data_IF_162421904956
#
_entry.id   IF_162421904956
#
_cell.length_a   1.000
_cell.length_b   1.000
_cell.length_c   1.000
_cell.angle_alpha   90.00
_cell.angle_beta   90.00
_cell.angle_gamma   90.00
#
_symmetry.space_group_name_H-M   'P 1'
#
loop_
_entity.id
_entity.type
_entity.pdbx_description
1 polymer ?
#
# COMPACT_ATOMS: atom_id res chain seq x y z
N UNK A 1 40.46 40.47 70.52
CA UNK A 1 40.43 41.26 69.13
C UNK A 1 40.60 42.92 68.69
N UNK A 2 42.56 42.85 68.20
CA UNK A 2 42.91 44.13 68.28
C UNK A 2 42.26 45.52 67.30
N UNK A 3 42.27 46.27 68.32
CA UNK A 3 41.75 47.96 67.39
C UNK A 3 42.76 48.32 66.78
N UNK A 4 42.71 48.06 65.09
CA UNK A 4 43.76 48.64 64.18
C UNK A 4 43.15 49.72 64.26
N UNK A 5 44.45 50.61 64.31
CA UNK A 5 44.22 52.60 63.79
C UNK A 5 43.64 52.73 63.17
N UNK A 6 42.15 53.33 63.39
CA UNK A 6 41.81 54.10 62.46
C UNK A 6 42.26 54.22 60.96
N UNK A 7 43.47 54.87 60.75
CA UNK A 7 44.40 54.85 59.51
C UNK A 7 44.57 53.96 59.09
N UNK A 8 44.91 52.93 59.78
CA UNK A 8 44.85 51.50 59.04
C UNK A 8 43.84 50.86 58.55
N UNK A 9 42.72 51.09 58.99
CA UNK A 9 41.59 50.83 58.43
C UNK A 9 41.40 51.25 57.27
N UNK A 10 41.55 52.80 57.08
CA UNK A 10 41.72 53.69 55.76
C UNK A 10 42.65 53.23 55.11
N UNK A 11 43.52 53.16 55.14
CA UNK A 11 44.49 52.73 54.16
C UNK A 11 44.38 51.17 53.67
N UNK A 12 43.88 50.27 54.36
CA UNK A 12 43.32 49.30 54.06
C UNK A 12 41.93 49.25 53.24
N UNK A 13 41.31 50.13 53.49
CA UNK A 13 39.52 50.60 52.97
C UNK A 13 40.02 51.13 51.40
N UNK A 14 41.36 51.93 51.17
CA UNK A 14 41.56 52.35 49.91
C UNK A 14 42.22 51.06 49.07
N UNK A 15 43.49 50.36 49.87
CA UNK A 15 43.73 49.50 49.09
C UNK A 15 42.70 48.41 48.31
N UNK A 16 41.82 47.94 49.23
CA UNK A 16 40.65 47.56 48.76
C UNK A 16 39.76 47.80 47.55
N UNK A 17 39.69 49.10 47.66
CA UNK A 17 39.04 49.72 46.25
C UNK A 17 39.85 49.99 45.53
N UNK A 18 40.99 50.10 45.35
CA UNK A 18 41.56 50.17 44.42
C UNK A 18 41.89 49.16 43.68
N UNK A 19 41.83 47.91 44.45
CA UNK A 19 42.34 46.26 44.13
C UNK A 19 40.72 46.32 42.99
N UNK A 20 39.85 46.15 44.22
CA UNK A 20 38.09 46.05 43.89
C UNK A 20 37.84 47.08 42.27
N UNK A 21 38.22 47.84 41.78
CA UNK A 21 38.56 48.84 40.88
C UNK A 21 39.24 48.26 39.43
N UNK A 22 40.23 47.63 40.04
CA UNK A 22 41.68 46.85 38.92
C UNK A 22 40.78 45.84 38.47
N UNK A 23 39.77 44.72 39.51
CA UNK A 23 39.38 43.84 38.85
C UNK A 23 37.82 43.98 38.31
N UNK A 24 37.51 45.17 38.86
CA UNK A 24 35.88 45.55 37.69
C UNK A 24 36.33 46.22 36.49
N UNK A 25 37.43 47.11 36.11
CA UNK A 25 38.00 46.95 34.92
C UNK A 25 38.53 45.68 34.08
N UNK A 26 38.99 44.96 34.76
CA UNK A 26 39.73 43.80 34.32
C UNK A 26 38.60 43.07 33.28
N UNK A 27 37.43 43.13 34.43
CA UNK A 27 36.25 41.89 34.04
C UNK A 27 35.69 42.61 32.47
N UNK A 28 35.38 44.34 32.60
CA UNK A 28 34.89 44.99 31.68
C UNK A 28 35.30 44.55 30.34
N UNK A 29 37.02 44.83 30.36
CA UNK A 29 38.12 44.32 29.78
C UNK A 29 37.58 42.73 28.88
N UNK A 30 37.54 41.79 29.92
CA UNK A 30 37.28 40.44 29.37
C UNK A 30 35.59 39.85 28.86
N UNK A 31 34.66 41.05 29.15
CA UNK A 31 33.47 41.35 28.51
C UNK A 31 33.55 42.02 27.13
N UNK A 32 34.44 42.35 26.63
CA UNK A 32 34.62 43.10 25.52
C UNK A 32 33.45 44.72 25.73
N UNK A 33 33.41 45.63 26.44
CA UNK A 33 32.41 46.59 26.69
C UNK A 33 33.49 47.82 26.31
N UNK A 34 34.91 47.84 26.82
CA UNK A 34 35.45 48.67 26.41
C UNK A 34 37.07 48.35 26.15
N UNK A 35 37.39 48.43 24.89
CA UNK A 35 38.54 48.28 24.59
C UNK A 35 39.53 49.74 25.64
N UNK A 36 40.58 48.27 26.32
CA UNK A 36 41.56 48.63 27.09
C UNK A 36 42.72 49.41 26.40
N UNK A 37 43.26 49.23 25.41
CA UNK A 37 44.27 49.45 23.96
C UNK A 37 43.69 50.92 23.59
N UNK A 38 42.84 51.31 23.94
CA UNK A 38 42.59 52.95 23.07
C UNK A 38 43.21 54.08 24.17
N UNK A 39 43.22 53.62 25.09
CA UNK A 39 43.03 54.72 25.93
C UNK A 39 44.45 54.72 26.81
N UNK A 40 45.64 53.98 26.94
CA UNK A 40 46.45 53.71 27.62
C UNK A 40 48.30 53.65 26.36
N UNK A 41 48.71 54.71 26.12
CA UNK A 41 49.29 54.83 24.88
C UNK A 41 50.86 54.08 25.97
N UNK A 42 51.13 53.64 26.92
CA UNK A 42 52.31 52.93 27.59
C UNK A 42 51.90 51.51 27.15
N UNK A 43 50.67 51.16 26.99
CA UNK A 43 50.51 49.60 27.09
C UNK A 43 50.70 49.31 25.57
N UNK A 44 51.05 50.06 24.67
CA UNK A 44 51.39 49.63 23.52
C UNK A 44 52.92 48.76 23.69
N UNK A 45 53.06 47.52 23.89
CA UNK A 45 53.92 46.78 23.58
C UNK A 45 54.08 46.66 22.13
N UNK A 46 55.19 47.44 21.64
CA UNK A 46 55.34 47.24 19.92
C UNK A 46 55.08 45.69 19.72
N UNK A 47 54.17 45.66 19.28
CA UNK A 47 53.75 44.65 18.82
C UNK A 47 54.55 44.72 17.66
N UNK A 48 55.47 43.99 17.48
CA UNK A 48 56.66 43.73 16.65
C UNK A 48 55.37 43.03 15.42
N UNK A 49 55.62 43.67 13.94
CA UNK A 49 54.30 43.43 13.03
C UNK A 49 55.03 42.06 12.71
N UNK A 50 54.32 41.04 13.12
CA UNK A 50 54.49 40.00 12.80
C UNK A 50 53.17 40.07 11.74
N UNK A 51 53.38 40.07 10.53
CA UNK A 51 53.14 40.11 9.67
C UNK A 51 51.43 39.30 9.61
N UNK A 52 50.67 39.07 10.60
CA UNK A 52 49.87 37.93 10.00
C UNK A 52 49.72 38.25 9.03
N UNK A 53 50.01 37.64 7.77
CA UNK A 53 49.16 37.11 6.44
C UNK A 53 48.29 36.81 6.73
N UNK A 54 47.42 37.56 6.76
CA UNK A 54 45.56 37.44 7.31
C UNK A 54 45.36 36.65 6.04
N UNK A 55 46.00 36.35 5.02
CA UNK A 55 45.39 35.08 3.94
C UNK A 55 46.06 33.88 3.52
N UNK A 56 46.72 33.18 5.24
CA UNK A 56 47.18 32.17 5.43
C UNK A 56 46.38 31.77 6.66
N UNK A 57 45.09 30.76 6.14
CA UNK A 57 44.54 30.50 7.82
C UNK A 57 46.05 29.20 8.41
N UNK A 58 45.69 29.92 9.75
CA UNK A 58 46.35 29.13 10.63
C UNK A 58 46.44 27.56 10.40
N UNK A 59 47.25 26.71 10.77
CA UNK A 59 47.24 25.22 10.80
C UNK A 59 46.31 24.42 11.40
N UNK A 60 45.36 24.99 12.48
CA UNK A 60 44.14 24.44 13.23
C UNK A 60 43.14 24.86 12.52
N UNK A 61 43.27 26.07 11.75
CA UNK A 61 41.91 26.53 10.76
C UNK A 61 41.90 25.53 9.39
N UNK A 62 43.20 25.69 9.30
CA UNK A 62 43.31 23.91 7.81
C UNK A 62 42.11 23.22 8.67
N UNK A 63 42.58 22.70 9.46
CA UNK A 63 42.46 21.45 10.17
C UNK A 63 41.04 21.16 10.18
N UNK A 64 40.21 22.29 10.81
CA UNK A 64 38.80 22.68 10.55
C UNK A 64 38.30 22.66 9.58
N UNK A 65 38.48 23.39 8.51
CA UNK A 65 37.98 23.36 7.10
C UNK A 65 37.95 22.11 6.72
N UNK A 66 39.11 21.30 6.61
CA UNK A 66 39.11 19.76 6.06
C UNK A 66 37.46 19.12 6.48
N UNK A 67 37.99 19.03 8.24
CA UNK A 67 36.57 18.44 8.95
C UNK A 67 35.32 18.83 8.30
N UNK A 68 34.85 20.15 7.94
CA UNK A 68 34.02 20.27 7.71
C UNK A 68 33.67 19.95 6.30
N UNK A 69 34.80 20.27 5.75
CA UNK A 69 34.29 19.09 4.22
C UNK A 69 33.85 18.06 4.37
N UNK A 70 34.71 17.02 4.85
CA UNK A 70 34.78 16.07 5.25
C UNK A 70 33.11 15.37 5.40
N UNK A 71 32.48 16.46 6.65
CA UNK A 71 31.31 16.07 7.38
C UNK A 71 30.31 16.60 5.91
N UNK A 72 30.55 17.82 5.34
CA UNK A 72 29.84 17.96 4.06
C UNK A 72 29.08 16.49 2.87
N UNK A 73 30.69 16.63 3.09
CA UNK A 73 30.78 15.54 1.77
C UNK A 73 29.61 13.89 2.08
N UNK A 74 29.73 13.21 3.46
CA UNK A 74 29.62 12.52 3.95
C UNK A 74 28.28 13.02 4.57
N UNK A 75 27.67 13.85 4.54
CA UNK A 75 26.47 14.24 4.55
C UNK A 75 25.59 14.53 2.70
N UNK A 76 26.26 14.72 1.92
CA UNK A 76 25.59 14.46 1.02
C UNK A 76 25.69 13.32 0.38
N UNK A 77 26.89 12.15 0.42
CA UNK A 77 26.18 10.84 0.33
C UNK A 77 25.25 9.96 1.01
N UNK A 78 25.38 10.36 1.79
CA UNK A 78 24.05 9.95 2.92
C UNK A 78 22.52 10.56 2.53
N UNK A 79 22.55 11.81 1.67
CA UNK A 79 21.20 12.24 1.23
C UNK A 79 21.37 11.70 -0.52
N UNK A 80 22.73 11.34 -0.84
CA UNK A 80 22.61 10.43 -2.51
C UNK A 80 21.76 9.45 -1.73
N UNK A 81 22.28 8.54 -0.99
CA UNK A 81 21.68 7.30 -0.89
C UNK A 81 20.38 6.91 -0.25
N UNK A 82 19.49 8.56 0.60
CA UNK A 82 18.33 8.08 0.57
C UNK A 82 17.55 8.91 -0.42
N UNK A 83 17.76 9.79 -1.23
CA UNK A 83 17.43 9.80 -2.39
C UNK A 83 17.41 8.63 -3.57
N UNK A 84 17.85 7.98 -3.58
CA UNK A 84 18.10 6.53 -4.24
C UNK A 84 17.15 5.76 -3.75
N UNK A 85 17.44 5.36 -2.42
CA UNK A 85 16.45 4.73 -1.68
C UNK A 85 14.85 5.00 -1.91
N UNK A 86 14.74 6.33 -1.57
CA UNK A 86 13.47 6.73 -2.57
C UNK A 86 12.66 6.13 -3.38
N UNK A 87 13.78 7.10 -4.55
CA UNK A 87 13.30 6.61 -5.99
C UNK A 87 12.83 5.14 -6.52
N UNK A 88 13.55 4.57 -5.67
CA UNK A 88 13.42 3.31 -5.57
C UNK A 88 12.00 2.71 -5.32
N UNK A 89 11.93 3.20 -3.64
CA UNK A 89 10.50 2.72 -3.11
C UNK A 89 9.28 3.59 -3.96
N UNK A 90 9.63 4.36 -4.72
CA UNK A 90 8.48 5.42 -5.56
C UNK A 90 8.18 4.14 -6.87
N UNK A 91 9.60 3.63 -7.70
CA UNK A 91 9.26 2.87 -8.28
C UNK A 91 8.38 1.54 -8.11
N UNK A 92 9.00 1.14 -6.79
CA UNK A 92 8.10 -0.40 -6.25
C UNK A 92 6.37 0.05 -6.13
N UNK A 93 6.79 1.55 -5.08
CA UNK A 93 4.84 1.70 -5.29
C UNK A 93 4.24 1.79 -6.76
N UNK A 94 4.57 2.60 -7.69
CA UNK A 94 3.85 2.73 -8.63
C UNK A 94 3.84 1.58 -9.60
N UNK A 95 5.16 0.30 -9.82
CA UNK A 95 4.59 -1.29 -10.30
C UNK A 95 3.53 -1.41 -9.42
N UNK A 96 3.73 -1.59 -8.38
CA UNK A 96 2.37 -1.95 -7.31
C UNK A 96 1.39 -1.65 -7.24
N UNK A 97 0.81 -0.38 -8.12
CA UNK A 97 -0.17 0.46 -8.05
C UNK A 97 -0.68 -0.36 -9.33
N UNK A 98 0.40 -0.07 -10.38
CA UNK A 98 -0.38 -0.64 -11.57
C UNK A 98 -0.64 -2.19 -11.67
N UNK A 99 0.42 -2.69 -11.03
CA UNK A 99 -0.33 -4.87 -10.68
C UNK A 99 -1.48 -4.64 -10.16
N UNK A 100 -1.87 -3.97 -8.90
CA UNK A 100 -3.07 -4.01 -8.13
C UNK A 100 -4.55 -3.32 -9.42
N UNK A 101 -4.40 -2.19 -10.51
CA UNK A 101 -5.17 -1.79 -11.20
C UNK A 101 -5.35 -2.84 -11.92
N UNK A 102 -4.30 -3.22 -12.47
CA UNK A 102 -4.68 -4.23 -13.26
C UNK A 102 -5.42 -5.87 -12.84
N UNK A 103 -5.12 -5.90 -11.87
CA UNK A 103 -5.89 -7.06 -11.22
C UNK A 103 -7.44 -6.70 -10.61
N UNK A 104 -7.68 -5.46 -9.99
CA UNK A 104 -8.62 -5.43 -9.71
C UNK A 104 -9.81 -4.62 -11.37
N UNK A 105 -9.44 -4.54 -12.54
CA UNK A 105 -10.07 -4.92 -14.06
C UNK A 105 -9.96 -6.44 -14.37
N UNK A 106 -9.36 -7.42 -13.74
CA UNK A 106 -9.28 -8.53 -14.27
C UNK A 106 -10.27 -8.81 -13.08
N UNK A 107 -10.87 -8.76 -12.15
CA UNK A 107 -11.82 -8.92 -11.13
C UNK A 107 -13.27 -8.74 -11.33
N UNK A 108 -13.22 -7.44 -12.22
CA UNK A 108 -14.37 -6.96 -12.39
C UNK A 108 -14.64 -7.56 -14.04
N UNK A 109 -14.15 -7.36 -14.81
CA UNK A 109 -14.51 -8.35 -15.82
C UNK A 109 -14.69 -9.75 -15.50
N UNK A 110 -14.05 -10.28 -14.98
CA UNK A 110 -13.97 -11.67 -13.96
C UNK A 110 -15.79 -12.10 -13.42
N UNK A 111 -15.46 -10.85 -12.65
CA UNK A 111 -16.91 -10.94 -11.62
C UNK A 111 -18.45 -10.63 -12.60
N UNK A 112 -18.50 -9.47 -13.91
CA UNK A 112 -19.01 -9.68 -14.99
C UNK A 112 -19.67 -10.47 -15.66
N UNK A 113 -18.64 -11.49 -16.33
CA UNK A 113 -18.80 -12.36 -16.77
C UNK A 113 -19.57 -13.43 -15.79
N UNK A 114 -19.21 -13.52 -14.64
CA UNK A 114 -19.80 -14.71 -13.86
C UNK A 114 -21.61 -14.47 -13.02
N UNK A 115 -21.71 -13.23 -13.22
CA UNK A 115 -22.95 -12.24 -13.16
C UNK A 115 -23.85 -12.75 -14.14
N UNK A 116 -23.29 -12.71 -15.57
CA UNK A 116 -23.68 -12.52 -16.88
C UNK A 116 -23.91 -14.48 -17.05
N UNK A 117 -23.35 -14.71 -16.97
CA UNK A 117 -22.96 -16.61 -16.79
C UNK A 117 -24.38 -16.86 -15.87
N UNK A 118 -24.42 -16.47 -14.65
CA UNK A 118 -25.42 -17.17 -13.85
C UNK A 118 -26.73 -16.25 -14.08
N UNK A 119 -27.02 -14.99 -15.03
CA UNK A 119 -28.04 -14.86 -15.22
C UNK A 119 -28.48 -15.82 -16.90
N UNK A 120 -27.61 -15.65 -17.16
CA UNK A 120 -27.63 -16.99 -18.42
C UNK A 120 -28.88 -18.59 -17.66
N UNK A 121 -27.52 -18.90 -16.73
CA UNK A 121 -28.29 -20.14 -16.21
C UNK A 121 -29.36 -19.91 -15.62
N UNK A 122 -29.74 -19.20 -14.94
CA UNK A 122 -31.06 -19.17 -14.33
C UNK A 122 -32.36 -18.68 -15.32
N UNK A 123 -31.94 -18.01 -16.42
CA UNK A 123 -33.12 -18.17 -17.63
C UNK A 123 -33.18 -18.85 -18.34
N UNK A 124 -32.31 -19.59 -18.76
CA UNK A 124 -31.86 -21.58 -19.22
C UNK A 124 -33.07 -22.72 -18.29
N UNK A 125 -32.65 -22.28 -16.74
CA UNK A 125 -33.30 -23.11 -15.85
C UNK A 125 -34.68 -22.67 -15.84
N UNK A 126 -35.28 -21.60 -15.93
CA UNK A 126 -36.60 -20.97 -15.96
C UNK A 126 -37.85 -21.38 -17.27
N UNK A 127 -36.42 -21.71 -18.22
CA UNK A 127 -36.88 -21.92 -19.93
C UNK A 127 -37.50 -23.67 -19.76
N UNK A 128 -36.64 -24.29 -18.94
CA UNK A 128 -36.58 -25.80 -19.12
C UNK A 128 -37.86 -25.87 -18.09
N UNK A 129 -37.88 -25.62 -17.46
CA UNK A 129 -39.14 -25.44 -16.10
C UNK A 129 -40.26 -24.88 -16.65
N UNK A 130 -40.46 -24.28 -17.64
CA UNK A 130 -41.82 -24.04 -18.08
C UNK A 130 -41.91 -25.00 -19.57
N UNK A 131 -40.74 -25.60 -20.06
CA UNK A 131 -40.76 -26.66 -21.42
C UNK A 131 -41.51 -27.57 -20.23
N UNK A 132 -40.68 -28.23 -19.13
CA UNK A 132 -41.40 -29.25 -18.98
C UNK A 132 -42.77 -29.18 -18.09
N UNK A 133 -42.90 -27.92 -17.64
CA UNK A 133 -44.79 -27.92 -17.62
C UNK A 133 -45.57 -27.62 -18.46
N UNK A 134 -45.14 -26.93 -19.58
CA UNK A 134 -46.29 -27.25 -20.76
C UNK A 134 -46.21 -28.54 -21.25
N UNK A 135 -45.51 -29.17 -21.49
CA UNK A 135 -45.21 -31.05 -21.95
C UNK A 135 -46.05 -31.72 -21.10
N UNK A 136 -45.84 -31.49 -19.52
CA UNK A 136 -46.17 -32.29 -18.67
C UNK A 136 -48.28 -32.31 -18.43
N UNK A 137 -48.61 -30.59 -18.80
CA UNK A 137 -49.78 -30.52 -19.01
C UNK A 137 -50.55 -30.61 -20.74
N UNK A 138 -50.09 -31.22 -21.29
CA UNK A 138 -50.46 -31.23 -22.72
C UNK A 138 -50.40 -32.50 -23.00
N UNK A 139 -51.64 -33.52 -23.85
CA UNK A 139 -51.66 -34.93 -24.35
C UNK A 139 -50.00 -35.28 -24.70
N UNK A 140 -50.08 -36.71 -24.35
CA UNK A 140 -48.48 -37.38 -24.69
C UNK A 140 -48.61 -37.66 -26.12
N UNK A 141 -49.61 -37.28 -27.25
CA UNK A 141 -49.02 -37.47 -28.53
C UNK A 141 -48.61 -35.87 -29.19
N UNK A 142 -49.19 -34.95 -28.94
CA UNK A 142 -48.67 -33.91 -29.01
C UNK A 142 -47.66 -33.39 -28.19
N UNK A 143 -47.30 -33.81 -27.69
CA UNK A 143 -45.88 -33.55 -26.62
C UNK A 143 -45.07 -34.11 -28.00
N UNK A 144 -45.01 -35.21 -28.07
CA UNK A 144 -44.06 -36.05 -28.87
C UNK A 144 -43.97 -35.32 -29.98
N UNK A 145 -45.06 -34.68 -30.89
CA UNK A 145 -44.89 -33.78 -31.72
C UNK A 145 -44.00 -32.33 -31.58
N UNK A 146 -44.58 -32.08 -30.86
CA UNK A 146 -43.79 -30.77 -30.26
C UNK A 146 -41.99 -31.13 -30.28
N UNK A 147 -41.66 -32.07 -29.49
CA UNK A 147 -40.41 -32.35 -29.16
C UNK A 147 -39.92 -33.18 -30.64
N UNK A 148 -40.30 -33.31 -31.19
CA UNK A 148 -40.12 -33.56 -32.76
C UNK A 148 -39.36 -32.37 -33.23
N UNK A 149 -40.00 -31.42 -33.16
CA UNK A 149 -38.90 -29.84 -33.25
C UNK A 149 -37.91 -29.87 -32.45
N UNK A 150 -37.37 -29.90 -31.67
CA UNK A 150 -36.44 -29.95 -30.41
C UNK A 150 -35.15 -30.32 -30.87
N UNK A 151 -33.99 -30.00 -30.01
CA UNK A 151 -32.97 -30.46 -30.29
C UNK A 151 -32.98 -31.88 -29.23
N UNK A 152 -31.76 -32.63 -29.40
CA UNK A 152 -31.25 -34.09 -28.67
C UNK A 152 -31.38 -34.06 -27.16
N UNK A 153 -30.35 -32.64 -27.33
CA UNK A 153 -29.71 -32.08 -25.82
C UNK A 153 -30.81 -30.93 -25.03
N UNK A 154 -31.55 -30.72 -25.48
CA UNK A 154 -32.48 -29.91 -25.06
C UNK A 154 -33.73 -30.35 -24.37
N UNK A 155 -33.96 -31.74 -25.01
CA UNK A 155 -35.15 -32.76 -24.92
C UNK A 155 -34.76 -32.95 -23.58
N UNK A 156 -33.84 -33.38 -23.49
CA UNK A 156 -33.06 -34.46 -22.60
C UNK A 156 -33.08 -34.17 -21.47
N UNK A 157 -32.61 -32.57 -21.41
CA UNK A 157 -32.67 -31.53 -19.99
C UNK A 157 -33.95 -31.07 -19.96
N UNK A 158 -35.16 -30.91 -20.37
CA UNK A 158 -36.56 -30.91 -20.15
C UNK A 158 -36.86 -32.38 -19.76
N UNK A 159 -36.63 -33.58 -20.18
CA UNK A 159 -37.27 -34.58 -19.92
C UNK A 159 -36.58 -34.78 -18.03
N UNK A 160 -35.34 -34.72 -17.98
CA UNK A 160 -34.49 -34.48 -16.65
C UNK A 160 -35.45 -33.71 -15.66
N UNK A 161 -35.71 -32.95 -15.82
CA UNK A 161 -36.63 -31.69 -15.33
C UNK A 161 -37.74 -32.31 -14.78
N UNK A 162 -38.78 -32.40 -15.96
CA UNK A 162 -39.77 -33.42 -15.48
C UNK A 162 -39.94 -34.76 -14.71
N UNK A 163 -38.83 -35.25 -14.68
CA UNK A 163 -38.46 -36.31 -13.77
C UNK A 163 -38.17 -35.93 -12.06
N UNK A 164 -37.04 -35.22 -12.13
CA UNK A 164 -37.34 -34.27 -10.68
C UNK A 164 -38.67 -33.81 -10.06
N UNK A 165 -39.49 -32.92 -10.85
CA UNK A 165 -40.26 -32.66 -10.76
C UNK A 165 -41.34 -33.60 -10.28
N UNK A 166 -41.66 -34.74 -11.24
CA UNK A 166 -42.28 -36.25 -10.72
C UNK A 166 -41.75 -36.63 -9.21
N UNK A 167 -40.48 -36.68 -9.56
CA UNK A 167 -40.05 -37.23 -8.12
C UNK A 167 -40.31 -36.23 -6.76
N UNK A 168 -39.89 -34.90 -6.69
CA UNK A 168 -40.57 -33.95 -5.91
C UNK A 168 -41.82 -34.00 -5.35
N UNK A 169 -42.42 -34.25 -6.30
CA UNK A 169 -44.33 -33.95 -6.27
C UNK A 169 -44.68 -36.02 -5.31
N UNK A 170 -43.50 -36.46 -5.35
CA UNK A 170 -44.21 -37.84 -5.41
C UNK A 170 -44.89 -38.53 -5.82
N UNK A 171 -44.69 -38.21 -7.46
CA UNK A 171 -45.62 -38.57 -8.73
C UNK A 171 -44.80 -40.02 -9.54
N UNK A 172 -45.48 -41.00 -10.35
CA UNK A 172 -44.69 -41.37 -11.56
C UNK A 172 -44.45 -40.29 -12.51
N UNK A 173 -43.65 -40.38 -13.04
CA UNK A 173 -43.09 -39.52 -14.50
C UNK A 173 -43.94 -40.19 -15.53
N UNK A 174 -43.79 -39.45 -15.94
CA UNK A 174 -44.44 -39.78 -17.53
C UNK A 174 -43.38 -39.72 -19.12
N UNK A 175 -42.01 -39.42 -18.54
CA UNK A 175 -40.95 -39.20 -19.47
C UNK A 175 -41.09 -40.77 -19.85
N UNK A 176 -41.04 -41.95 -19.52
CA UNK A 176 -40.74 -43.08 -19.95
C UNK A 176 -41.94 -43.85 -21.03
N UNK A 177 -42.85 -43.15 -20.56
CA UNK A 177 -44.58 -43.30 -21.78
C UNK A 177 -44.11 -42.41 -22.87
N UNK A 178 -43.72 -41.17 -22.50
CA UNK A 178 -43.43 -40.40 -24.00
C UNK A 178 -41.83 -40.92 -25.08
N UNK A 179 -41.37 -41.35 -24.40
CA UNK A 179 -39.77 -41.94 -24.60
C UNK A 179 -40.48 -43.50 -25.83
N UNK A 180 -41.43 -44.24 -24.94
CA UNK A 180 -42.34 -45.28 -26.26
C UNK A 180 -43.06 -44.34 -27.31
N UNK A 181 -43.89 -43.77 -27.15
CA UNK A 181 -44.51 -43.19 -28.16
C UNK A 181 -43.71 -42.31 -29.25
N UNK A 182 -42.14 -41.72 -29.06
CA UNK A 182 -41.20 -41.73 -29.77
C UNK A 182 -40.70 -42.44 -30.97
N UNK A 183 -40.00 -42.19 -32.27
CA UNK A 183 -39.12 -42.91 -33.26
C UNK A 183 -38.01 -43.65 -31.87
N UNK A 184 -37.92 -45.00 -32.49
CA UNK A 184 -37.11 -45.86 -31.78
C UNK A 184 -35.45 -45.41 -31.25
N UNK A 185 -34.78 -44.75 -32.43
CA UNK A 185 -33.64 -44.45 -32.71
C UNK A 185 -33.29 -43.31 -31.75
N UNK A 186 -34.40 -42.03 -31.80
CA UNK A 186 -34.12 -40.94 -31.44
C UNK A 186 -34.59 -41.06 -29.99
N UNK A 187 -35.64 -42.59 -29.12
CA UNK A 187 -35.50 -42.68 -28.11
C UNK A 187 -34.16 -43.21 -27.51
N UNK A 188 -33.71 -44.75 -27.82
CA UNK A 188 -32.48 -44.68 -27.74
C UNK A 188 -31.44 -43.87 -27.62
N UNK A 189 -31.13 -42.67 -28.20
CA UNK A 189 -30.65 -41.80 -28.26
C UNK A 189 -30.05 -40.98 -27.08
N UNK A 190 -31.50 -40.76 -26.93
CA UNK A 190 -32.25 -39.84 -25.65
C UNK A 190 -32.14 -40.12 -24.43
N UNK A 191 -32.31 -42.01 -24.13
CA UNK A 191 -32.31 -42.47 -23.38
C UNK A 191 -30.65 -42.58 -23.06
N UNK A 192 -29.50 -43.12 -23.76
CA UNK A 192 -27.88 -42.71 -23.75
C UNK A 192 -27.61 -41.37 -22.47
N UNK A 193 -28.24 -40.22 -23.50
CA UNK A 193 -28.04 -39.25 -23.06
C UNK A 193 -28.47 -38.96 -21.87
N UNK A 194 -29.28 -39.08 -21.50
CA UNK A 194 -30.12 -39.33 -20.04
C UNK A 194 -28.60 -39.66 -19.10
N UNK A 195 -28.80 -41.02 -19.61
CA UNK A 195 -27.60 -41.79 -18.76
C UNK A 195 -26.51 -41.32 -18.41
N UNK A 196 -25.75 -40.86 -19.36
CA UNK A 196 -24.33 -40.13 -19.43
C UNK A 196 -24.17 -38.89 -18.51
N UNK A 197 -25.26 -38.07 -18.51
CA UNK A 197 -25.22 -37.34 -17.95
C UNK A 197 -25.45 -37.45 -16.63
N UNK A 198 -26.02 -38.56 -15.90
CA UNK A 198 -26.42 -38.64 -14.93
C UNK A 198 -25.18 -39.45 -14.35
N UNK A 199 -24.15 -39.90 -15.36
CA UNK A 199 -22.82 -40.53 -14.62
C UNK A 199 -21.66 -39.30 -14.41
N UNK A 200 -22.68 -38.44 -15.16
CA UNK A 200 -21.30 -37.06 -14.94
C UNK A 200 -22.01 -35.93 -13.28
N UNK A 201 -22.90 -36.53 -12.84
CA UNK A 201 -23.42 -35.82 -11.10
C UNK A 201 -23.42 -36.87 -10.57
N UNK A 202 -23.05 -37.73 -10.19
CA UNK A 202 -22.37 -39.10 -9.23
C UNK A 202 -21.13 -38.18 -8.59
N UNK A 203 -20.80 -38.40 -7.33
CA UNK A 203 -19.78 -38.19 -7.15
C UNK A 203 -19.14 -39.74 -7.22
N UNK A 204 -18.11 -39.53 -7.65
CA UNK A 204 -17.13 -41.03 -7.09
C UNK A 204 -16.67 -40.82 -5.40
#
# INVERSE_FOLDING_TARGET
MGNLSDKVKIVYLIMVIVFAMGVFVYLLDSWGIINMEEYIPFLEEESAIVATDDDNPTELEWEKIRKEREKIEEERIALEEHRAEIEELKANLDAREQELTQREKGLEEERERFEASKVEYADRERMIQNMADRITNMPPEDAVAIAGGWSNADLVDVFRQMEADAAEAGTQSIVPYLLTLMPRDRAAVITTLMMDAEATRLPN
#
